data_IF_728889353332
#
_entry.id   IF_728889353332
#
_cell.length_a   1.000
_cell.length_b   1.000
_cell.length_c   1.000
_cell.angle_alpha   90.00
_cell.angle_beta   90.00
_cell.angle_gamma   90.00
#
_symmetry.space_group_name_H-M   'P 1'
#
loop_
_entity.id
_entity.type
_entity.pdbx_description
1 polymer ?
#
# COMPACT_ATOMS: atom_id res chain seq x y z
N UNK A 1 -21.47 -47.99 -27.45
CA UNK A 1 -21.83 -47.12 -27.68
C UNK A 1 -21.31 -45.71 -27.60
N UNK A 2 -21.23 -45.38 -29.45
CA UNK A 2 -20.52 -44.43 -29.21
C UNK A 2 -21.62 -43.48 -29.81
N UNK A 3 -21.67 -42.55 -29.24
CA UNK A 3 -22.78 -41.36 -29.94
C UNK A 3 -22.19 -39.97 -30.44
N UNK A 4 -21.63 -40.08 -31.36
CA UNK A 4 -21.10 -38.88 -31.46
C UNK A 4 -22.12 -37.43 -32.08
N UNK A 5 -22.03 -36.38 -31.16
CA UNK A 5 -23.05 -35.29 -32.32
C UNK A 5 -21.87 -34.67 -32.47
N UNK A 6 -21.77 -33.88 -33.81
CA UNK A 6 -20.80 -32.97 -34.10
C UNK A 6 -21.52 -31.36 -34.73
N UNK A 7 -21.35 -30.25 -34.19
CA UNK A 7 -21.56 -29.05 -34.94
C UNK A 7 -20.89 -27.87 -34.60
N UNK A 8 -19.86 -27.05 -34.55
CA UNK A 8 -19.83 -26.53 -35.86
C UNK A 8 -20.14 -25.18 -35.93
N UNK A 9 -19.27 -24.12 -35.37
CA UNK A 9 -20.05 -22.46 -35.47
C UNK A 9 -18.54 -21.64 -35.38
N UNK A 10 -18.01 -21.15 -36.39
CA UNK A 10 -16.74 -20.14 -35.68
C UNK A 10 -17.09 -18.89 -35.84
N UNK A 11 -16.03 -18.74 -34.44
CA UNK A 11 -16.04 -17.14 -34.08
C UNK A 11 -14.52 -16.48 -33.90
N UNK A 12 -14.08 -16.19 -35.22
CA UNK A 12 -13.03 -15.12 -35.35
C UNK A 12 -12.96 -14.39 -34.04
N UNK A 13 -12.12 -14.69 -32.93
CA UNK A 13 -12.03 -13.09 -31.53
C UNK A 13 -10.48 -13.06 -32.52
N UNK A 14 -10.56 -12.09 -32.96
CA UNK A 14 -8.77 -11.36 -33.16
C UNK A 14 -7.80 -11.45 -32.43
N UNK A 15 -6.65 -11.75 -32.43
CA UNK A 15 -5.48 -12.07 -32.14
C UNK A 15 -5.05 -10.68 -31.48
N UNK A 16 -5.44 -10.37 -29.82
CA UNK A 16 -4.67 -9.60 -29.17
C UNK A 16 -3.49 -9.47 -28.91
N UNK A 17 -3.23 -8.70 -30.17
CA UNK A 17 -1.90 -8.02 -30.01
C UNK A 17 -0.97 -7.79 -28.40
N UNK A 18 0.49 -8.08 -28.95
CA UNK A 18 1.16 -8.02 -27.64
C UNK A 18 1.42 -5.96 -27.67
N UNK A 19 1.50 -6.33 -26.45
CA UNK A 19 1.04 -5.39 -25.58
C UNK A 19 2.57 -5.40 -24.49
N UNK A 20 3.70 -5.81 -25.06
CA UNK A 20 4.79 -5.26 -23.98
C UNK A 20 4.99 -4.05 -23.48
N UNK A 21 4.54 -3.41 -23.19
CA UNK A 21 4.42 -2.50 -22.17
C UNK A 21 5.22 -2.93 -20.37
N UNK A 22 5.72 -2.37 -20.32
CA UNK A 22 6.65 -2.14 -19.16
C UNK A 22 5.65 -2.53 -17.53
N UNK A 23 4.81 -3.39 -17.51
CA UNK A 23 4.04 -3.75 -16.67
C UNK A 23 4.29 -3.93 -15.37
N UNK A 24 4.27 -2.85 -14.85
CA UNK A 24 4.24 -3.12 -12.93
C UNK A 24 3.82 -4.32 -12.51
N UNK A 25 4.27 -5.24 -11.55
CA UNK A 25 3.46 -5.97 -10.88
C UNK A 25 2.91 -5.68 -9.80
N UNK A 26 1.66 -5.62 -9.47
CA UNK A 26 0.10 -5.11 -8.41
C UNK A 26 0.59 -5.95 -7.34
N UNK A 27 0.47 -6.04 -5.99
CA UNK A 27 0.62 -6.57 -4.92
C UNK A 27 -0.72 -6.69 -4.38
N UNK A 28 -1.76 -6.93 -3.78
CA UNK A 28 -2.57 -7.36 -2.95
C UNK A 28 -2.33 -7.43 -1.51
N UNK A 29 -2.30 -7.23 -0.15
CA UNK A 29 -1.78 -7.37 1.32
C UNK A 29 -3.10 -7.25 1.96
N UNK A 30 -3.49 -8.66 2.64
CA UNK A 30 -4.36 -9.03 3.20
C UNK A 30 -4.25 -9.69 4.65
N UNK A 31 -5.53 -9.71 5.62
CA UNK A 31 -5.25 -10.10 6.65
C UNK A 31 -7.18 -10.44 6.84
N UNK A 32 -7.20 -11.31 7.70
CA UNK A 32 -9.07 -11.15 7.91
C UNK A 32 -9.66 -9.87 7.78
N UNK A 33 -9.05 -8.89 8.60
CA UNK A 33 -10.49 -8.00 8.72
C UNK A 33 -9.86 -6.33 8.04
N UNK A 34 -8.36 -6.74 7.70
CA UNK A 34 -7.88 -5.36 7.09
C UNK A 34 -7.48 -4.24 7.88
N UNK A 35 -7.28 -4.66 9.29
CA UNK A 35 -6.65 -3.50 10.10
C UNK A 35 -5.76 -3.64 10.74
N UNK A 36 -5.35 -4.48 11.36
CA UNK A 36 -4.37 -5.02 11.84
C UNK A 36 -2.91 -5.82 11.34
N UNK A 37 -3.12 -6.62 11.06
CA UNK A 37 -1.83 -7.22 10.40
C UNK A 37 -1.41 -6.94 9.27
N UNK A 38 -2.59 -6.93 8.32
CA UNK A 38 -1.88 -6.23 6.33
C UNK A 38 -1.36 -4.93 6.69
N UNK A 39 -2.03 -4.18 7.66
CA UNK A 39 -1.60 -2.80 7.43
C UNK A 39 -0.10 -2.52 8.30
N UNK A 40 0.16 -3.22 9.27
CA UNK A 40 1.17 -3.20 9.95
C UNK A 40 2.34 -3.21 8.84
N UNK A 41 2.42 -4.31 7.98
CA UNK A 41 3.18 -5.22 7.16
C UNK A 41 3.45 -3.71 5.36
N UNK A 42 2.08 -3.23 5.44
CA UNK A 42 2.38 -2.35 4.31
C UNK A 42 2.78 -1.01 4.96
N UNK A 43 2.18 -0.86 5.98
CA UNK A 43 3.41 0.58 6.82
C UNK A 43 4.75 0.41 7.19
N UNK A 44 5.29 -0.97 7.62
CA UNK A 44 6.85 -1.19 7.79
C UNK A 44 7.13 -1.25 6.19
N UNK A 45 6.86 -1.84 5.41
CA UNK A 45 6.93 -1.81 4.15
C UNK A 45 7.53 -0.33 3.10
N UNK A 46 6.77 1.01 3.37
CA UNK A 46 6.26 2.16 3.00
C UNK A 46 7.82 2.69 3.84
N UNK A 47 8.09 2.32 5.08
CA UNK A 47 9.40 2.80 5.91
C UNK A 47 10.72 2.35 5.18
N UNK A 48 10.25 1.05 4.69
CA UNK A 48 11.85 0.55 4.48
C UNK A 48 11.91 0.84 2.89
N UNK A 49 10.80 0.79 2.31
CA UNK A 49 11.07 0.66 0.54
C UNK A 49 10.82 2.77 -0.07
N UNK A 50 10.45 3.40 0.95
CA UNK A 50 10.07 4.56 0.25
C UNK A 50 10.67 5.95 1.48
N UNK A 51 11.62 4.89 2.51
CA UNK A 51 12.10 5.46 3.59
C UNK A 51 11.76 6.42 4.16
N UNK A 52 10.14 6.29 4.43
CA UNK A 52 9.38 7.62 5.17
C UNK A 52 8.88 6.87 6.21
N UNK A 53 9.30 7.97 7.42
CA UNK A 53 8.87 7.87 8.93
C UNK A 53 8.35 7.53 9.33
N UNK A 54 7.51 6.75 10.40
CA UNK A 54 6.77 5.93 11.22
C UNK A 54 5.51 6.95 10.66
N UNK A 55 5.45 8.14 11.33
CA UNK A 55 3.79 9.07 11.14
C UNK A 55 3.88 9.00 10.21
N UNK A 56 4.77 9.26 8.83
CA UNK A 56 3.92 9.55 7.48
C UNK A 56 3.81 8.57 6.91
N UNK A 57 4.22 7.07 7.78
CA UNK A 57 3.84 6.12 6.54
C UNK A 57 2.61 5.52 7.09
N UNK A 58 2.63 5.79 8.36
CA UNK A 58 0.87 5.58 9.21
C UNK A 58 0.52 6.07 8.66
N UNK A 59 0.22 7.59 8.82
CA UNK A 59 -0.56 8.78 8.25
C UNK A 59 -1.47 8.03 6.43
N UNK A 60 -0.75 8.04 5.80
CA UNK A 60 -0.56 7.56 3.98
C UNK A 60 -1.83 6.60 4.69
N UNK A 61 -1.51 5.18 5.02
CA UNK A 61 -2.43 4.10 5.41
C UNK A 61 -3.67 4.70 5.86
N UNK A 62 -3.61 5.10 6.78
CA UNK A 62 -4.92 5.56 7.24
C UNK A 62 -5.96 6.53 6.59
N UNK A 63 -5.11 7.54 5.81
CA UNK A 63 -5.77 8.42 4.50
C UNK A 63 -6.53 7.14 3.51
N UNK A 64 -5.42 6.12 3.35
CA UNK A 64 -6.53 5.49 2.27
C UNK A 64 -7.13 4.57 2.96
N UNK A 65 -7.26 3.86 4.27
CA UNK A 65 -8.11 3.01 5.04
C UNK A 65 -7.97 3.49 6.61
N UNK A 66 -9.00 3.98 6.78
CA UNK A 66 -9.21 4.62 8.06
C UNK A 66 -9.71 3.74 8.78
N UNK A 67 -9.90 2.97 8.92
CA UNK A 67 -10.33 1.64 9.74
C UNK A 67 -9.06 0.85 10.21
N UNK A 68 -7.83 1.29 9.94
CA UNK A 68 -6.62 0.51 10.50
C UNK A 68 -6.92 1.15 11.45
N UNK A 69 -6.38 0.00 12.37
CA UNK A 69 -5.82 0.28 14.10
C UNK A 69 -4.81 -1.20 14.37
N UNK A 70 -3.61 -1.30 13.99
CA UNK A 70 -2.91 -2.19 14.29
C UNK A 70 -2.30 -1.99 15.89
N UNK A 71 -2.84 -3.34 16.40
CA UNK A 71 -2.45 -3.73 17.54
C UNK A 71 -0.84 -3.05 18.79
N UNK A 72 -1.13 -2.78 19.84
CA UNK A 72 0.27 -2.09 20.42
C UNK A 72 1.17 -3.04 20.67
N UNK A 73 0.83 -4.13 20.18
CA UNK A 73 2.61 -5.17 19.83
C UNK A 73 2.94 -4.33 18.79
N UNK A 74 1.69 -4.45 17.46
CA UNK A 74 2.60 -4.08 16.08
C UNK A 74 2.81 -2.73 16.20
N UNK A 75 2.33 -1.81 16.92
CA UNK A 75 2.73 -0.30 16.69
C UNK A 75 4.02 -0.01 17.72
N UNK A 76 4.64 -0.96 18.65
CA UNK A 76 5.93 -1.05 19.34
C UNK A 76 7.06 -1.51 17.98
N UNK A 77 6.46 -2.71 17.75
CA UNK A 77 7.20 -3.40 16.72
C UNK A 77 7.91 -2.40 15.64
N UNK A 78 7.00 -1.29 14.76
CA UNK A 78 6.71 -0.31 14.01
C UNK A 78 7.63 0.55 14.15
N UNK A 79 7.70 1.15 15.48
CA UNK A 79 8.38 2.10 16.18
C UNK A 79 10.09 1.64 16.22
N UNK A 80 10.18 0.25 16.63
CA UNK A 80 11.51 -0.49 17.06
C UNK A 80 12.17 -0.02 15.48
N UNK A 81 10.99 -0.89 14.08
CA UNK A 81 11.87 -1.26 13.20
C UNK A 81 12.35 0.79 13.15
N UNK A 82 11.56 1.39 12.96
CA UNK A 82 11.51 3.06 12.28
C UNK A 82 13.36 3.36 12.95
N UNK A 83 13.50 2.87 14.43
CA UNK A 83 14.94 2.95 14.96
C UNK A 83 15.64 2.19 14.15
N UNK A 84 15.65 1.04 13.80
CA UNK A 84 16.56 0.13 13.18
C UNK A 84 16.99 0.54 11.94
N UNK A 85 15.91 1.26 10.84
CA UNK A 85 16.16 1.82 9.95
C UNK A 85 16.60 3.30 10.27
N UNK A 86 16.43 4.26 10.70
CA UNK A 86 16.89 5.51 10.62
C UNK A 86 17.38 6.07 11.92
N UNK A 87 17.83 5.49 13.12
CA UNK A 87 18.51 5.62 14.18
C UNK A 87 17.80 6.43 15.15
N UNK A 88 16.51 6.74 14.55
CA UNK A 88 15.36 7.50 15.71
C UNK A 88 13.95 6.89 15.37
N UNK A 89 13.10 7.83 16.37
CA UNK A 89 11.84 7.63 15.83
C UNK A 89 11.24 9.24 15.77
N UNK A 90 9.81 8.56 15.03
CA UNK A 90 9.18 9.77 14.92
C UNK A 90 7.87 10.03 15.58
N UNK A 91 7.92 9.25 16.60
CA UNK A 91 6.29 9.45 17.25
C UNK A 91 7.23 8.59 18.85
N UNK A 92 6.77 9.25 19.71
CA UNK A 92 7.22 8.78 20.81
C UNK A 92 6.41 7.66 21.42
N UNK A 93 6.90 7.08 22.48
CA UNK A 93 6.00 5.61 22.88
C UNK A 93 4.72 5.82 23.44
N UNK A 94 4.75 6.95 24.15
CA UNK A 94 3.77 7.52 24.84
C UNK A 94 2.05 7.65 23.86
N UNK A 95 2.45 8.17 22.59
CA UNK A 95 1.93 8.77 21.50
C UNK A 95 1.04 7.26 20.97
N UNK A 96 1.79 5.88 20.86
CA UNK A 96 1.29 4.85 20.02
C UNK A 96 0.02 4.80 20.36
N UNK A 97 -0.15 5.01 21.90
CA UNK A 97 -1.91 4.39 22.35
C UNK A 97 -3.06 5.08 21.60
N UNK A 98 -2.42 6.20 20.75
CA UNK A 98 -3.22 7.62 20.08
C UNK A 98 -3.21 7.74 18.58
N UNK A 99 -2.44 6.52 18.22
CA UNK A 99 -1.95 6.95 16.37
C UNK A 99 -3.37 7.43 15.85
N UNK A 100 -4.40 6.81 16.09
CA UNK A 100 -6.04 6.77 15.01
C UNK A 100 -6.18 8.23 15.61
N UNK A 101 -6.23 8.29 17.01
CA UNK A 101 -6.92 9.73 17.23
C UNK A 101 -6.41 10.95 16.80
N UNK A 102 -4.97 10.84 16.57
CA UNK A 102 -3.68 12.09 16.08
C UNK A 102 -3.97 12.12 14.72
N UNK A 103 -4.46 10.96 13.86
CA UNK A 103 -4.40 11.45 12.62
C UNK A 103 -5.91 11.42 12.03
N UNK A 104 -6.57 10.75 13.06
CA UNK A 104 -8.14 11.63 12.20
C UNK A 104 -8.37 12.93 13.04
N UNK A 105 -7.68 13.72 13.87
CA UNK A 105 -7.54 15.39 13.37
C UNK A 105 -7.10 15.97 12.99
N UNK A 106 -6.02 15.60 12.32
CA UNK A 106 -4.96 15.89 11.41
C UNK A 106 -5.90 16.62 9.84
N UNK A 107 -7.16 17.19 10.19
CA UNK A 107 -7.78 17.41 9.19
C UNK A 107 -7.17 18.99 8.65
N UNK A 108 -6.23 19.27 8.09
CA UNK A 108 -5.67 19.88 6.63
C UNK A 108 -4.32 20.45 7.01
N UNK A 109 -4.13 20.29 5.16
CA UNK A 109 -2.97 21.04 4.78
C UNK A 109 -1.85 20.28 4.30
N UNK A 110 -1.38 19.66 3.10
CA UNK A 110 -0.50 19.23 2.27
C UNK A 110 0.64 18.27 2.42
N UNK A 111 0.61 17.70 1.05
CA UNK A 111 0.97 17.69 0.59
C UNK A 111 0.58 17.60 -0.86
N UNK A 112 0.32 18.21 -1.73
CA UNK A 112 0.17 18.65 -2.80
C UNK A 112 1.73 17.89 -3.57
N UNK A 113 1.43 16.93 -4.48
CA UNK A 113 2.83 16.49 -5.27
C UNK A 113 3.34 17.77 -5.58
N UNK A 114 4.31 18.12 -5.24
CA UNK A 114 5.89 19.18 -5.13
C UNK A 114 6.31 18.36 -6.61
N UNK A 115 6.15 18.19 -7.58
CA UNK A 115 6.84 18.37 -8.77
C UNK A 115 7.69 19.43 -8.34
N UNK A 116 9.27 19.18 -8.90
CA UNK A 116 9.91 18.75 -9.92
C UNK A 116 11.26 18.18 -9.25
N UNK A 117 11.89 17.33 -9.99
CA UNK A 117 12.90 17.47 -10.97
C UNK A 117 12.45 15.88 -11.85
N UNK A 118 12.53 16.40 -12.81
CA UNK A 118 12.69 16.04 -14.42
C UNK A 118 13.31 14.81 -14.70
N UNK A 119 12.90 13.64 -14.33
CA UNK A 119 13.86 12.57 -15.06
C UNK A 119 12.37 11.71 -15.77
N UNK A 120 12.36 12.43 -17.48
CA UNK A 120 11.15 11.96 -18.09
C UNK A 120 10.56 10.79 -17.66
N UNK A 121 8.97 11.15 -17.75
CA UNK A 121 7.71 10.47 -18.17
C UNK A 121 7.63 8.86 -18.02
N UNK A 122 7.35 8.43 -17.18
CA UNK A 122 5.73 7.80 -16.97
C UNK A 122 5.04 7.06 -16.34
N UNK A 123 4.24 7.17 -16.12
CA UNK A 123 3.35 6.84 -15.06
C UNK A 123 2.71 5.00 -14.92
N UNK A 124 2.75 4.82 -13.78
CA UNK A 124 2.43 3.63 -12.96
C UNK A 124 1.71 4.08 -11.60
N UNK A 125 0.60 4.29 -11.69
CA UNK A 125 0.08 4.36 -10.10
C UNK A 125 0.31 3.18 -8.99
N UNK A 126 0.86 3.89 -7.96
CA UNK A 126 1.05 3.22 -6.98
C UNK A 126 -0.34 3.17 -5.93
N UNK A 127 -1.05 2.22 -6.73
CA UNK A 127 -2.73 1.83 -5.98
C UNK A 127 -1.58 0.78 -4.89
N UNK A 128 -1.43 0.81 -4.12
CA UNK A 128 -1.68 -0.59 -2.76
C UNK A 128 -2.89 -0.07 -2.01
N UNK A 129 -4.02 -0.97 -2.25
CA UNK A 129 -4.49 -1.63 -1.45
C UNK A 129 -4.63 -3.18 -0.59
#
# INVERSE_FOLDING_TARGET
GCSSTSAGGSGGGTEGGGGAGGGGVRVFVHCFAGVSRSSSLVIAYLMFKLQWPLARAYQHVFACRPQICPNMGFRKQLLQHEVKLFGKASIQEEDLSKLGNIFAGLGESTCEPSREKEVNSQSAGCTVM
#
